data_IF_660017123069
#
_entry.id   IF_660017123069
#
_cell.length_a   1.000
_cell.length_b   1.000
_cell.length_c   1.000
_cell.angle_alpha   90.00
_cell.angle_beta   90.00
_cell.angle_gamma   90.00
#
_symmetry.space_group_name_H-M   'P 1'
#
loop_
_entity.id
_entity.type
_entity.pdbx_description
1 polymer ?
#
# COMPACT_ATOMS: atom_id res chain seq x y z
N UNK A 1 4.77 1.54 19.89
CA UNK A 1 3.91 0.35 20.46
C UNK A 1 4.33 -1.17 19.81
N UNK A 2 3.98 -1.91 20.96
CA UNK A 2 4.18 -3.28 21.53
C UNK A 2 3.12 -3.78 21.45
N UNK A 3 2.75 -4.86 20.97
CA UNK A 3 1.77 -6.25 20.95
C UNK A 3 2.43 -7.42 21.37
N UNK A 4 1.72 -7.42 22.67
CA UNK A 4 1.86 -8.45 23.42
C UNK A 4 1.26 -10.27 22.75
N UNK A 5 1.03 -11.05 22.84
CA UNK A 5 0.67 -12.44 21.89
C UNK A 5 0.41 -13.01 22.75
N UNK A 6 -0.62 -13.49 22.70
CA UNK A 6 -0.81 -14.84 23.65
C UNK A 6 -0.83 -16.51 22.62
N UNK A 7 0.20 -17.41 23.03
CA UNK A 7 0.55 -18.38 22.21
C UNK A 7 0.19 -18.99 22.86
N UNK A 8 -0.41 -20.74 22.14
CA UNK A 8 -0.50 -21.44 23.16
C UNK A 8 0.79 -22.72 23.25
N UNK A 9 1.09 -22.39 24.44
CA UNK A 9 2.39 -23.43 24.26
C UNK A 9 2.86 -24.23 23.71
N UNK A 10 2.00 -25.69 23.53
CA UNK A 10 1.59 -26.69 23.07
C UNK A 10 2.32 -26.20 21.53
N UNK A 11 1.43 -25.38 20.93
CA UNK A 11 2.11 -25.14 19.37
C UNK A 11 3.70 -24.30 19.09
N UNK A 12 4.02 -23.69 20.08
CA UNK A 12 5.09 -22.78 20.04
C UNK A 12 6.57 -23.30 19.06
N UNK A 13 6.37 -25.03 19.64
CA UNK A 13 7.78 -25.59 19.17
C UNK A 13 7.48 -25.50 17.31
N UNK A 14 6.16 -25.64 16.71
CA UNK A 14 6.56 -25.41 15.26
C UNK A 14 7.07 -24.07 14.55
N UNK A 15 7.34 -23.03 15.66
CA UNK A 15 7.83 -21.44 15.46
C UNK A 15 9.23 -21.47 15.29
N UNK A 16 10.32 -21.85 14.18
CA UNK A 16 11.34 -21.64 14.16
C UNK A 16 11.76 -19.88 15.04
N UNK A 17 12.57 -19.92 16.08
CA UNK A 17 12.85 -18.82 16.70
C UNK A 17 14.03 -17.43 16.05
N UNK A 18 13.75 -17.91 14.78
CA UNK A 18 14.05 -16.73 13.58
C UNK A 18 13.05 -16.67 12.91
N UNK A 19 11.96 -16.87 12.81
CA UNK A 19 10.47 -16.64 12.17
C UNK A 19 10.64 -15.25 12.63
N UNK A 20 9.97 -14.55 11.03
CA UNK A 20 9.69 -13.14 11.20
C UNK A 20 8.05 -12.99 11.63
N UNK A 21 7.51 -11.67 12.18
CA UNK A 21 6.01 -11.41 11.70
C UNK A 21 5.40 -10.56 10.94
N UNK A 22 4.50 -10.82 10.33
CA UNK A 22 3.84 -9.68 9.47
C UNK A 22 2.51 -9.25 10.20
N UNK A 23 2.03 -7.98 10.18
CA UNK A 23 0.41 -7.78 10.64
C UNK A 23 -0.37 -7.83 9.06
N UNK A 24 -1.23 -8.88 8.79
CA UNK A 24 -1.60 -8.71 7.79
C UNK A 24 -3.17 -8.05 8.00
N UNK A 25 -4.04 -7.63 7.08
CA UNK A 25 -5.33 -7.37 7.08
C UNK A 25 -5.99 -8.43 6.29
N UNK A 26 -6.81 -9.18 6.06
CA UNK A 26 -7.53 -10.27 5.06
C UNK A 26 -8.81 -9.34 4.69
N UNK A 27 -8.76 -8.07 5.13
CA UNK A 27 -10.17 -7.60 4.80
C UNK A 27 -9.87 -5.93 5.03
N UNK A 28 -10.76 -5.42 3.75
CA UNK A 28 -10.54 -4.32 3.64
C UNK A 28 -10.88 -3.24 5.31
N UNK A 29 -11.82 -3.90 5.71
CA UNK A 29 -12.49 -3.15 6.76
C UNK A 29 -12.94 -4.43 8.34
N UNK A 30 -11.50 -5.28 7.92
CA UNK A 30 -11.60 -6.40 9.14
C UNK A 30 -10.31 -5.99 9.96
N UNK A 31 -10.72 -7.24 10.61
CA UNK A 31 -9.87 -7.92 11.60
C UNK A 31 -8.38 -8.07 11.36
N UNK A 32 -7.35 -7.14 11.97
CA UNK A 32 -6.07 -7.58 11.38
C UNK A 32 -5.19 -9.25 12.72
N UNK A 33 -4.60 -9.78 11.73
CA UNK A 33 -3.50 -10.57 11.95
C UNK A 33 -2.09 -10.94 12.58
N UNK A 34 -1.47 -11.54 13.21
CA UNK A 34 -0.17 -11.37 13.33
C UNK A 34 0.09 -13.09 12.64
N UNK A 35 1.03 -13.00 11.35
CA UNK A 35 1.34 -14.39 10.38
C UNK A 35 3.16 -14.52 10.85
N UNK A 36 3.30 -15.59 11.50
CA UNK A 36 5.23 -16.02 11.46
C UNK A 36 5.01 -16.35 10.12
N UNK A 37 5.81 -15.87 9.72
CA UNK A 37 6.43 -16.70 8.30
C UNK A 37 7.64 -17.22 8.32
N UNK A 38 8.02 -18.74 7.96
CA UNK A 38 8.85 -19.29 8.14
C UNK A 38 10.16 -18.93 7.19
N UNK A 39 11.11 -18.84 7.83
CA UNK A 39 12.79 -18.32 6.98
C UNK A 39 12.87 -19.24 6.13
N UNK A 40 13.58 -18.97 4.99
CA UNK A 40 14.47 -19.39 4.31
C UNK A 40 15.30 -20.74 4.66
N UNK A 41 15.80 -20.37 5.93
CA UNK A 41 16.10 -21.10 6.60
C UNK A 41 16.44 -21.26 8.10
N UNK A 42 15.35 -22.01 8.63
CA UNK A 42 14.42 -22.67 9.40
C UNK A 42 15.78 -23.05 10.98
N UNK A 43 15.97 -21.88 12.03
CA UNK A 43 17.01 -22.03 13.52
C UNK A 43 16.34 -23.24 14.13
N UNK A 44 17.13 -24.34 14.23
CA UNK A 44 16.43 -25.81 14.79
C UNK A 44 16.20 -25.23 16.01
N UNK A 45 16.60 -24.49 16.66
CA UNK A 45 15.79 -23.95 18.35
C UNK A 45 14.35 -22.98 17.57
N UNK A 46 13.20 -23.86 18.45
CA UNK A 46 12.01 -23.04 18.72
C UNK A 46 11.87 -21.59 18.79
N UNK A 47 10.55 -20.77 18.85
CA UNK A 47 10.85 -19.35 19.53
C UNK A 47 10.84 -20.12 21.05
N UNK A 48 10.75 -18.99 21.91
CA UNK A 48 10.31 -18.85 23.46
C UNK A 48 9.73 -18.14 23.97
N UNK A 49 8.83 -18.55 25.47
CA UNK A 49 8.59 -17.53 25.60
C UNK A 49 9.19 -16.16 25.89
N UNK A 50 8.31 -15.00 25.90
CA UNK A 50 8.64 -13.60 26.35
C UNK A 50 10.11 -13.44 25.13
N UNK A 51 9.76 -14.17 23.85
CA UNK A 51 10.95 -13.98 23.24
C UNK A 51 10.26 -12.79 22.31
N UNK A 52 10.96 -11.53 21.56
CA UNK A 52 10.67 -10.42 20.98
C UNK A 52 11.02 -10.50 19.12
N UNK A 53 10.03 -10.49 18.42
CA UNK A 53 9.94 -10.57 17.28
C UNK A 53 9.95 -9.23 16.42
N UNK A 54 10.63 -8.80 15.49
CA UNK A 54 10.84 -7.83 14.77
C UNK A 54 9.62 -7.80 13.95
N UNK A 55 8.78 -7.13 13.91
CA UNK A 55 7.89 -6.60 12.78
C UNK A 55 8.54 -6.35 11.01
N UNK A 56 8.72 -6.98 10.23
CA UNK A 56 9.45 -6.53 9.16
C UNK A 56 8.65 -5.78 8.11
N UNK A 57 7.73 -5.69 8.18
CA UNK A 57 6.95 -4.96 7.46
C UNK A 57 5.11 -4.91 8.16
N UNK A 58 4.35 -3.62 7.88
CA UNK A 58 3.00 -3.26 7.94
C UNK A 58 2.75 -3.39 6.44
N UNK A 59 1.98 -4.28 5.39
CA UNK A 59 1.47 -3.72 4.60
C UNK A 59 1.04 -2.87 4.31
N UNK A 60 1.30 -2.08 3.23
CA UNK A 60 1.13 -0.52 2.87
C UNK A 60 -0.51 -0.57 2.48
N UNK A 61 -0.98 0.11 3.82
CA UNK A 61 -2.09 0.40 4.00
C UNK A 61 -3.01 1.32 2.96
N UNK A 62 -3.99 0.56 2.30
CA UNK A 62 -4.81 1.05 0.99
C UNK A 62 -5.34 2.52 1.53
N UNK A 63 -5.27 3.23 3.07
CA UNK A 63 -5.71 4.16 3.30
C UNK A 63 -4.81 5.29 2.70
N UNK A 64 -3.55 4.71 2.55
CA UNK A 64 -2.10 5.41 2.12
C UNK A 64 -2.63 5.52 0.42
N UNK A 65 -3.01 4.90 0.06
CA UNK A 65 -3.18 4.77 -1.82
C UNK A 65 -4.38 6.00 -2.23
N UNK A 66 -5.60 5.97 -1.26
CA UNK A 66 -6.80 6.73 -1.43
C UNK A 66 -5.87 8.16 -1.05
N UNK A 67 -5.30 8.30 -0.03
CA UNK A 67 -4.48 9.59 0.45
C UNK A 67 -3.87 9.81 -0.78
N UNK A 68 -2.95 9.35 -1.37
CA UNK A 68 -1.69 9.36 -2.35
C UNK A 68 -2.81 9.89 -3.78
N UNK A 69 -4.10 9.01 -3.89
CA UNK A 69 -4.54 9.68 -5.22
C UNK A 69 -5.21 10.82 -5.12
N UNK A 70 -6.16 11.26 -3.67
CA UNK A 70 -6.90 12.95 -3.56
C UNK A 70 -5.79 13.59 -3.30
N UNK A 71 -4.30 13.27 -3.20
CA UNK A 71 -3.17 14.71 -2.76
C UNK A 71 -2.39 14.81 -4.26
N UNK A 72 -2.62 13.83 -5.23
CA UNK A 72 -2.86 13.55 -6.97
C UNK A 72 -3.59 14.57 -7.64
N UNK A 73 -4.70 14.21 -7.16
CA UNK A 73 -6.43 14.97 -7.84
C UNK A 73 -6.32 16.49 -7.34
N UNK A 74 -5.76 17.13 -5.61
CA UNK A 74 -5.49 18.10 -5.08
C UNK A 74 -4.21 19.14 -6.18
N UNK A 75 -2.81 18.20 -6.60
CA UNK A 75 -1.88 18.90 -7.37
C UNK A 75 -2.26 19.19 -8.74
N UNK A 76 -3.65 19.07 -9.00
CA UNK A 76 -4.17 19.74 -10.23
C UNK A 76 -5.12 20.90 -10.04
N UNK A 77 -4.34 22.00 -10.88
CA UNK A 77 -4.29 23.31 -10.78
C UNK A 77 -5.76 22.94 -11.89
N UNK A 78 -7.14 23.67 -11.43
CA UNK A 78 -8.04 23.10 -12.29
C UNK A 78 -8.09 24.82 -13.52
N UNK A 79 -7.46 25.88 -12.92
CA UNK A 79 -6.78 27.02 -13.37
C UNK A 79 -5.61 26.59 -14.64
N UNK A 80 -4.83 26.07 -13.99
CA UNK A 80 -4.47 25.83 -15.43
C UNK A 80 -4.83 24.66 -16.65
N UNK A 81 -5.71 23.84 -16.28
CA UNK A 81 -6.16 23.05 -16.92
C UNK A 81 -7.01 23.61 -18.26
N UNK A 82 -8.16 24.28 -17.20
CA UNK A 82 -8.41 25.18 -18.29
C UNK A 82 -8.13 26.20 -19.04
N UNK A 83 -6.78 26.73 -18.91
CA UNK A 83 -6.41 27.61 -19.99
C UNK A 83 -5.60 26.86 -20.83
N UNK A 84 -5.35 26.00 -20.31
CA UNK A 84 -4.52 24.77 -21.77
C UNK A 84 -6.08 24.28 -22.50
N UNK A 85 -6.76 23.77 -22.29
CA UNK A 85 -8.25 22.87 -22.58
C UNK A 85 -8.60 24.39 -23.37
N UNK A 86 -8.36 26.02 -23.21
CA UNK A 86 -8.74 27.19 -24.05
C UNK A 86 -8.18 27.22 -24.71
N UNK A 87 -6.78 27.32 -24.40
CA UNK A 87 -5.74 27.81 -25.65
C UNK A 87 -5.96 26.34 -27.00
N UNK A 88 -6.25 25.36 -26.18
CA UNK A 88 -6.06 24.28 -27.55
C UNK A 88 -7.35 24.52 -28.53
N UNK A 89 -8.84 24.75 -27.75
CA UNK A 89 -9.81 25.12 -28.23
C UNK A 89 -9.62 26.15 -29.00
N UNK A 90 -8.82 27.66 -28.85
CA UNK A 90 -8.82 28.54 -29.67
C UNK A 90 -7.49 28.09 -30.58
N UNK A 91 -6.94 27.43 -30.50
CA UNK A 91 -5.86 27.31 -31.52
C UNK A 91 -6.79 26.15 -32.84
N UNK A 92 -7.62 25.56 -32.54
CA UNK A 92 -8.92 25.00 -32.83
C UNK A 92 -9.50 25.79 -33.91
N UNK A 93 -10.10 27.05 -33.05
CA UNK A 93 -11.28 27.90 -33.51
C UNK A 93 -11.01 28.81 -34.56
N UNK A 94 -9.48 28.72 -34.52
CA UNK A 94 -8.89 29.76 -35.37
C UNK A 94 -8.27 28.77 -36.94
N UNK A 95 -8.21 27.61 -36.62
CA UNK A 95 -7.40 27.05 -38.00
C UNK A 95 -8.75 26.02 -38.55
N UNK A 96 -9.98 26.35 -37.80
CA UNK A 96 -11.09 25.15 -38.64
C UNK A 96 -11.22 25.76 -40.33
N UNK A 97 -11.23 26.73 -40.43
CA UNK A 97 -10.80 26.94 -42.21
C UNK A 97 -9.60 26.20 -42.70
N UNK A 98 -9.08 26.29 -42.56
CA UNK A 98 -7.08 25.39 -42.39
C UNK A 98 -7.91 23.83 -42.78
N UNK A 99 -8.41 23.19 -41.89
CA UNK A 99 -8.96 21.94 -41.66
C UNK A 99 -10.24 21.79 -42.69
N UNK A 100 -11.18 22.71 -42.94
CA UNK A 100 -12.32 22.56 -44.04
C UNK A 100 -11.87 22.70 -44.98
N UNK A 101 -10.62 22.79 -45.81
CA UNK A 101 -10.10 22.79 -47.17
C UNK A 101 -9.51 21.87 -47.27
N UNK A 102 -9.81 20.55 -46.66
CA UNK A 102 -9.31 19.24 -47.49
C UNK A 102 -10.28 18.36 -47.23
N UNK A 103 -11.28 18.53 -47.44
CA UNK A 103 -12.36 17.64 -47.17
C UNK A 103 -13.00 17.99 -49.30
#
# INVERSE_FOLDING_TARGET
>A
ARLTLGINSKDMHFIPSNATVHIAGNTIFGAKAVEFIPPQTPSPTSLRPDAHVAATSVQLEVNTLFQSLIDLLHKIDPVELNGTLSAFSEGLRGHGDDLGGIL
#
